data_IF_302273859596
#
_entry.id   IF_302273859596
#
_cell.length_a   1.000
_cell.length_b   1.000
_cell.length_c   1.000
_cell.angle_alpha   90.00
_cell.angle_beta   90.00
_cell.angle_gamma   90.00
#
_symmetry.space_group_name_H-M   'P 1'
#
loop_
_entity.id
_entity.type
_entity.pdbx_description
1 polymer ?
#
# COMPACT_ATOMS: atom_id res chain seq x y z
N UNK A 1 59.17 0.22 78.00
CA UNK A 1 58.12 1.27 78.68
C UNK A 1 57.56 2.17 77.12
N UNK A 2 56.25 1.91 77.07
CA UNK A 2 55.38 2.51 75.59
C UNK A 2 56.18 4.02 75.46
N UNK A 3 56.15 4.48 73.95
CA UNK A 3 55.47 3.85 73.07
C UNK A 3 55.92 4.17 71.22
N UNK A 4 55.77 3.56 70.47
CA UNK A 4 55.73 4.00 69.20
C UNK A 4 54.87 3.66 68.66
N UNK A 5 53.71 3.78 66.79
CA UNK A 5 54.81 4.98 66.16
C UNK A 5 53.27 5.80 65.13
N UNK A 6 54.31 6.51 63.96
CA UNK A 6 54.35 6.06 62.60
C UNK A 6 53.03 7.27 61.66
N UNK A 7 53.02 8.29 60.90
CA UNK A 7 53.36 7.71 59.88
C UNK A 7 53.89 9.20 59.20
N UNK A 8 54.28 8.11 57.31
CA UNK A 8 55.99 9.36 56.78
C UNK A 8 55.19 9.92 55.06
N UNK A 9 56.01 10.63 54.79
CA UNK A 9 55.38 10.34 52.96
C UNK A 9 55.64 11.97 52.36
N UNK A 10 57.35 12.14 51.86
CA UNK A 10 58.01 12.69 50.20
C UNK A 10 57.22 12.10 49.52
N UNK A 11 57.48 13.32 48.44
CA UNK A 11 58.00 14.06 47.30
C UNK A 11 57.35 14.53 46.17
N UNK A 12 57.83 16.13 46.06
CA UNK A 12 57.92 16.25 44.57
C UNK A 12 57.21 16.59 43.15
N UNK A 13 56.95 17.15 42.30
CA UNK A 13 57.40 18.65 42.21
C UNK A 13 57.09 19.49 40.83
N UNK A 14 57.36 20.68 40.71
CA UNK A 14 57.30 21.41 39.79
C UNK A 14 55.81 21.80 39.17
N UNK A 15 55.66 23.02 39.36
CA UNK A 15 56.35 24.40 38.63
C UNK A 15 55.60 24.18 37.55
N UNK A 16 54.72 25.76 36.84
CA UNK A 16 54.41 27.19 36.70
C UNK A 16 54.14 27.32 35.71
N UNK A 17 53.36 28.94 35.80
CA UNK A 17 52.51 29.42 35.17
C UNK A 17 51.61 29.40 34.10
N UNK A 18 50.40 30.15 33.55
CA UNK A 18 49.55 31.65 33.93
C UNK A 18 48.42 31.44 32.96
N UNK A 19 47.65 32.12 33.18
CA UNK A 19 45.86 32.00 33.05
C UNK A 19 45.02 32.66 31.61
N UNK A 20 44.05 32.14 31.18
CA UNK A 20 43.42 33.32 30.73
C UNK A 20 41.90 33.07 31.42
N UNK A 21 40.66 33.97 30.79
CA UNK A 21 39.57 34.59 31.24
C UNK A 21 38.57 33.90 31.66
N UNK A 22 37.77 34.36 32.58
CA UNK A 22 36.35 33.94 32.71
C UNK A 22 35.10 34.67 32.21
N UNK A 23 34.64 33.69 32.19
CA UNK A 23 32.89 34.41 32.16
C UNK A 23 32.49 34.68 30.86
N UNK A 24 31.61 34.62 29.91
CA UNK A 24 30.23 34.64 29.48
C UNK A 24 29.07 33.72 29.89
N UNK A 25 28.29 34.60 31.13
CA UNK A 25 26.89 33.49 31.08
C UNK A 25 26.47 33.33 29.70
N UNK A 26 25.46 32.45 29.01
CA UNK A 26 24.05 31.73 29.65
C UNK A 26 23.15 32.79 29.60
N UNK A 27 22.39 33.02 28.11
CA UNK A 27 21.15 32.67 28.30
C UNK A 27 20.28 31.96 26.62
N UNK A 28 19.72 30.80 26.84
CA UNK A 28 18.99 30.15 26.63
C UNK A 28 18.29 30.91 25.13
N UNK A 29 18.22 30.04 23.92
CA UNK A 29 16.74 29.62 23.40
C UNK A 29 16.88 28.76 22.44
N UNK A 30 16.80 27.22 22.56
CA UNK A 30 16.14 26.26 21.99
C UNK A 30 15.38 26.34 21.01
N UNK A 31 16.20 25.45 19.94
CA UNK A 31 15.59 25.77 18.42
C UNK A 31 14.85 23.77 18.28
N UNK A 32 13.89 23.48 18.75
CA UNK A 32 13.57 21.77 18.91
C UNK A 32 13.60 21.89 16.93
N UNK A 33 14.58 20.76 16.61
CA UNK A 33 14.48 19.62 15.85
C UNK A 33 14.09 18.24 16.44
N UNK A 34 12.87 17.64 16.13
CA UNK A 34 12.66 16.25 16.21
C UNK A 34 11.13 15.63 15.75
N UNK A 35 10.75 15.14 15.01
CA UNK A 35 11.71 13.60 14.69
C UNK A 35 10.75 13.35 12.87
N UNK A 36 11.85 12.94 12.16
CA UNK A 36 11.58 12.05 10.75
C UNK A 36 12.56 10.80 11.16
N UNK A 37 12.36 9.96 11.89
CA UNK A 37 13.21 8.53 11.13
C UNK A 37 13.25 6.81 12.06
N UNK A 38 11.84 6.23 11.82
CA UNK A 38 11.60 4.97 12.44
C UNK A 38 11.17 4.04 11.66
N UNK A 39 12.20 3.36 11.00
CA UNK A 39 12.05 2.33 10.46
C UNK A 39 13.16 1.77 9.58
N UNK A 40 14.20 1.59 10.23
CA UNK A 40 15.04 1.42 9.45
C UNK A 40 15.63 -0.16 9.90
N UNK A 41 14.84 -1.33 8.68
CA UNK A 41 15.57 -2.63 9.07
C UNK A 41 16.91 -3.09 8.79
N UNK A 42 17.67 -3.71 9.62
CA UNK A 42 18.85 -4.55 9.81
C UNK A 42 18.98 -5.29 8.83
N UNK A 43 20.05 -5.44 7.94
CA UNK A 43 20.05 -6.17 7.44
C UNK A 43 21.61 -7.11 8.45
N UNK A 44 21.58 -8.50 8.39
CA UNK A 44 22.27 -9.72 8.38
C UNK A 44 22.58 -10.79 7.64
N UNK A 45 23.63 -10.78 7.32
CA UNK A 45 24.01 -12.18 6.47
C UNK A 45 23.82 -13.75 6.71
N UNK A 46 23.69 -14.51 6.02
CA UNK A 46 24.59 -15.73 6.38
C UNK A 46 22.98 -16.89 6.35
N UNK A 47 22.91 -18.58 6.33
CA UNK A 47 23.32 -19.32 5.49
C UNK A 47 22.57 -20.37 4.89
N UNK A 48 23.30 -20.54 3.91
CA UNK A 48 22.69 -21.98 2.92
C UNK A 48 23.40 -23.22 3.88
N UNK A 49 21.69 -24.31 3.42
CA UNK A 49 22.43 -25.48 2.50
C UNK A 49 21.45 -26.20 1.84
N UNK A 50 21.34 -27.19 1.27
CA UNK A 50 22.24 -27.80 -0.17
C UNK A 50 21.63 -28.29 -1.21
N UNK A 51 22.29 -28.28 -2.30
CA UNK A 51 21.18 -28.99 -3.77
C UNK A 51 20.66 -30.61 -3.46
N UNK A 52 19.98 -30.97 -3.75
CA UNK A 52 19.38 -32.42 -3.74
C UNK A 52 18.62 -32.57 -5.56
N UNK A 53 19.68 -33.41 -6.01
CA UNK A 53 18.86 -33.60 -7.12
C UNK A 53 17.54 -34.48 -7.32
N UNK A 54 16.59 -34.15 -7.72
CA UNK A 54 15.48 -35.47 -7.96
C UNK A 54 15.03 -35.05 -9.40
N UNK A 55 15.15 -35.59 -10.96
CA UNK A 55 14.85 -35.73 -11.95
C UNK A 55 12.96 -36.03 -11.60
N UNK A 56 12.29 -35.32 -12.25
CA UNK A 56 11.27 -35.96 -13.18
C UNK A 56 10.57 -34.86 -14.36
N UNK A 57 10.23 -34.94 -15.18
CA UNK A 57 9.22 -34.86 -16.22
C UNK A 57 9.05 -33.36 -16.72
N UNK A 58 9.75 -32.73 -17.67
CA UNK A 58 9.67 -31.89 -18.80
C UNK A 58 7.68 -32.62 -19.52
N UNK A 59 7.09 -31.99 -18.87
CA UNK A 59 5.52 -31.88 -19.92
C UNK A 59 5.74 -30.87 -20.74
N UNK A 60 6.08 -31.62 -22.26
CA UNK A 60 6.05 -31.08 -23.38
C UNK A 60 4.11 -30.93 -23.54
N UNK A 61 4.01 -29.61 -23.54
CA UNK A 61 2.69 -29.30 -24.32
C UNK A 61 2.70 -28.62 -25.63
N UNK A 62 2.60 -30.60 -25.91
CA UNK A 62 2.08 -30.54 -27.67
C UNK A 62 0.93 -30.22 -28.12
N UNK A 63 1.25 -29.20 -29.59
CA UNK A 63 0.16 -28.65 -29.96
C UNK A 63 -1.11 -29.73 -30.46
N UNK A 64 -2.32 -29.98 -30.07
CA UNK A 64 -3.56 -30.52 -30.26
C UNK A 64 -4.54 -29.49 -30.64
N UNK A 65 -4.10 -29.93 -32.23
CA UNK A 65 -5.64 -29.43 -32.96
C UNK A 65 -6.87 -30.18 -32.70
N UNK A 66 -8.15 -29.05 -32.07
CA UNK A 66 -9.38 -30.12 -32.20
C UNK A 66 -10.49 -28.83 -31.70
N UNK A 67 -11.60 -28.61 -32.09
CA UNK A 67 -11.98 -27.90 -33.01
C UNK A 67 -12.43 -25.97 -31.69
N UNK A 68 -12.75 -24.92 -32.53
CA UNK A 68 -13.11 -24.00 -32.28
C UNK A 68 -14.12 -23.69 -32.43
N UNK A 69 -14.83 -23.87 -30.80
CA UNK A 69 -15.82 -23.87 -30.33
C UNK A 69 -16.35 -22.35 -30.24
N UNK A 70 -16.65 -21.66 -31.57
CA UNK A 70 -17.17 -20.85 -31.90
C UNK A 70 -18.50 -19.70 -30.81
N UNK A 71 -17.99 -19.87 -29.82
CA UNK A 71 -18.98 -19.00 -28.69
C UNK A 71 -18.71 -17.58 -29.33
N UNK A 72 -20.07 -17.07 -29.91
CA UNK A 72 -20.15 -15.89 -30.44
C UNK A 72 -20.33 -15.05 -29.15
N UNK A 73 -19.28 -14.27 -29.02
CA UNK A 73 -19.43 -13.63 -27.24
C UNK A 73 -20.49 -11.81 -28.24
N UNK A 74 -21.25 -11.87 -27.92
CA UNK A 74 -21.99 -10.95 -27.98
C UNK A 74 -20.99 -9.74 -27.62
N UNK A 75 -21.00 -8.73 -28.45
CA UNK A 75 -20.09 -7.51 -28.28
C UNK A 75 -20.17 -6.79 -27.43
N UNK A 76 -20.60 -6.92 -26.24
CA UNK A 76 -21.46 -6.00 -24.96
C UNK A 76 -20.87 -5.74 -23.86
N UNK A 77 -19.63 -7.03 -23.47
CA UNK A 77 -19.51 -7.05 -21.95
C UNK A 77 -17.56 -6.96 -21.97
N UNK A 78 -16.71 -6.43 -23.35
CA UNK A 78 -15.48 -6.44 -23.18
C UNK A 78 -14.97 -4.65 -23.47
N UNK A 79 -13.85 -4.36 -22.72
CA UNK A 79 -13.48 -3.17 -22.84
C UNK A 79 -11.95 -3.25 -23.86
N UNK A 80 -11.79 -2.10 -24.37
CA UNK A 80 -10.70 -2.04 -25.75
C UNK A 80 -9.96 -0.72 -24.94
N UNK A 81 -8.80 -1.17 -25.39
CA UNK A 81 -7.95 -0.05 -24.62
C UNK A 81 -6.73 0.12 -25.89
N UNK A 82 -6.58 1.25 -26.34
CA UNK A 82 -5.75 1.38 -27.57
C UNK A 82 -4.45 1.97 -27.11
N UNK A 83 -3.53 1.49 -27.56
CA UNK A 83 -2.10 1.33 -27.59
C UNK A 83 -1.66 2.96 -27.92
N UNK A 84 -1.06 4.07 -27.06
CA UNK A 84 -0.32 5.08 -27.77
C UNK A 84 -1.70 6.51 -28.44
N UNK A 85 -3.09 5.57 -28.05
CA UNK A 85 -4.17 6.49 -28.25
C UNK A 85 -4.38 7.41 -26.65
N UNK A 86 -3.72 8.23 -25.68
CA UNK A 86 -4.33 8.33 -24.54
C UNK A 86 -6.01 9.90 -24.49
N UNK A 87 -6.17 10.09 -25.75
CA UNK A 87 -7.09 10.63 -26.08
C UNK A 87 -8.42 10.09 -26.29
N UNK A 88 -8.34 8.57 -26.83
CA UNK A 88 -9.58 7.95 -26.94
C UNK A 88 -9.98 6.98 -25.92
N UNK A 89 -8.58 6.64 -24.70
CA UNK A 89 -8.52 5.60 -23.49
C UNK A 89 -9.13 7.19 -22.62
N UNK A 90 -8.80 8.25 -22.83
CA UNK A 90 -9.56 9.24 -21.37
C UNK A 90 -11.31 9.41 -21.93
N UNK A 91 -11.47 9.41 -23.40
CA UNK A 91 -13.29 9.66 -23.61
C UNK A 91 -13.72 7.98 -23.20
N UNK A 92 -12.98 7.21 -23.14
CA UNK A 92 -13.80 6.11 -22.98
C UNK A 92 -13.55 5.83 -20.92
N UNK A 93 -12.41 5.73 -20.84
CA UNK A 93 -12.64 5.34 -18.94
C UNK A 93 -12.20 7.01 -18.42
N UNK A 94 -12.78 8.06 -19.04
CA UNK A 94 -12.59 9.39 -18.44
C UNK A 94 -13.24 9.69 -16.71
N UNK A 95 -13.85 8.63 -16.38
CA UNK A 95 -14.40 8.89 -14.95
C UNK A 95 -14.01 7.73 -13.92
N UNK A 96 -12.76 6.87 -14.43
CA UNK A 96 -12.03 5.73 -13.75
C UNK A 96 -10.56 6.96 -13.72
N UNK A 97 -10.65 6.63 -11.86
CA UNK A 97 -9.47 6.89 -11.35
C UNK A 97 -8.46 5.33 -10.43
N UNK A 98 -6.80 6.04 -10.57
CA UNK A 98 -6.38 5.14 -9.33
C UNK A 98 -6.52 5.42 -8.21
N UNK A 99 -7.22 6.45 -7.85
CA UNK A 99 -7.08 6.65 -6.33
C UNK A 99 -8.04 5.60 -5.52
N UNK A 100 -7.59 5.19 -4.65
CA UNK A 100 -7.43 4.30 -3.27
C UNK A 100 -8.44 5.29 -2.54
N UNK A 101 -9.66 4.50 -1.91
CA UNK A 101 -10.52 5.35 -0.60
C UNK A 101 -11.15 4.08 -0.32
N UNK A 102 -10.53 3.70 1.07
CA UNK A 102 -10.77 2.66 1.90
C UNK A 102 -11.65 3.87 3.66
N UNK A 103 -11.56 5.07 3.33
CA UNK A 103 -12.15 5.59 4.88
C UNK A 103 -13.48 5.78 4.35
N UNK A 104 -14.09 5.13 5.47
CA UNK A 104 -15.70 5.27 5.47
C UNK A 104 -16.52 6.80 5.42
N UNK A 105 -15.53 7.55 6.47
CA UNK A 105 -16.31 8.82 6.74
C UNK A 105 -15.36 10.00 6.29
N UNK A 106 -16.11 11.17 5.84
CA UNK A 106 -15.40 12.36 5.88
C UNK A 106 -15.88 13.46 6.63
N UNK A 107 -14.65 14.20 7.07
CA UNK A 107 -15.15 15.07 8.56
C UNK A 107 -16.75 15.53 8.83
N UNK A 108 -17.54 15.89 8.07
CA UNK A 108 -18.64 16.30 8.07
C UNK A 108 -19.39 14.87 8.21
N UNK A 109 -19.22 13.90 7.11
CA UNK A 109 -20.49 12.64 7.28
C UNK A 109 -19.92 11.56 8.79
N UNK A 110 -19.17 11.96 9.07
CA UNK A 110 -18.77 10.84 10.48
C UNK A 110 -19.63 10.99 11.05
N UNK A 111 -20.34 12.02 11.94
CA UNK A 111 -21.43 12.07 12.69
C UNK A 111 -22.93 11.39 12.33
N UNK A 112 -23.15 12.34 11.10
CA UNK A 112 -24.35 11.48 10.91
C UNK A 112 -24.56 10.20 10.50
N UNK A 113 -23.63 9.59 10.13
CA UNK A 113 -23.32 8.20 9.24
C UNK A 113 -23.37 7.37 10.74
N UNK A 114 -22.01 7.52 11.34
CA UNK A 114 -21.89 7.09 12.87
C UNK A 114 -23.00 6.93 13.67
N UNK A 115 -23.62 7.79 14.04
CA UNK A 115 -24.76 7.64 15.01
C UNK A 115 -26.11 6.66 14.54
N UNK A 116 -26.54 7.19 12.94
CA UNK A 116 -26.63 5.93 12.27
C UNK A 116 -26.73 4.39 12.54
N UNK A 117 -25.47 4.35 12.38
CA UNK A 117 -25.04 2.82 12.53
C UNK A 117 -25.21 2.46 13.67
N UNK A 118 -24.73 3.62 14.66
CA UNK A 118 -24.75 3.33 16.17
C UNK A 118 -26.27 3.10 16.68
N UNK A 119 -27.02 3.52 16.21
CA UNK A 119 -28.78 3.13 16.76
C UNK A 119 -29.11 2.17 16.04
N UNK A 120 -28.35 1.81 14.70
CA UNK A 120 -29.33 0.44 14.35
C UNK A 120 -28.78 -0.76 15.02
N UNK A 121 -27.69 -0.17 16.11
CA UNK A 121 -27.52 -1.75 16.82
C UNK A 121 -28.30 -2.01 17.69
N UNK A 122 -28.71 -3.28 17.51
CA UNK A 122 -30.01 -3.58 18.88
C UNK A 122 -30.00 -2.85 20.37
N UNK A 123 -29.01 -3.27 20.71
CA UNK A 123 -28.84 -2.69 22.12
C UNK A 123 -28.70 -1.09 22.50
N UNK A 124 -28.29 -0.60 21.86
CA UNK A 124 -28.21 1.05 21.69
C UNK A 124 -29.45 1.61 20.98
N UNK A 125 -30.17 0.79 20.50
CA UNK A 125 -31.83 1.27 20.10
C UNK A 125 -32.35 0.70 21.01
N UNK A 126 -32.39 -0.10 22.47
CA UNK A 126 -33.20 -0.28 22.92
C UNK A 126 -32.97 0.55 24.08
N UNK A 127 -31.58 1.18 24.61
CA UNK A 127 -31.56 2.19 25.80
C UNK A 127 -31.54 3.35 25.04
N UNK A 128 -32.14 3.88 24.04
CA UNK A 128 -32.31 4.81 22.93
C UNK A 128 -34.15 4.97 23.61
N UNK A 129 -34.70 4.11 23.25
CA UNK A 129 -36.19 3.95 23.43
C UNK A 129 -36.76 3.70 25.05
N UNK A 130 -35.66 3.12 25.84
CA UNK A 130 -36.25 3.12 27.51
C UNK A 130 -35.74 4.84 27.64
N UNK A 131 -34.51 5.50 27.17
CA UNK A 131 -34.41 6.60 27.64
C UNK A 131 -35.20 7.92 27.03
N UNK A 132 -35.93 7.40 25.88
CA UNK A 132 -37.07 8.64 25.78
C UNK A 132 -38.36 8.20 26.30
N UNK A 133 -39.04 6.76 26.66
CA UNK A 133 -39.99 6.71 27.43
C UNK A 133 -39.77 6.92 29.13
N UNK A 134 -38.63 6.96 29.44
CA UNK A 134 -38.41 7.56 30.92
C UNK A 134 -38.14 8.58 31.14
N UNK A 135 -38.09 10.18 30.04
CA UNK A 135 -38.89 11.11 29.87
C UNK A 135 -40.36 11.22 30.22
N UNK A 136 -41.36 10.46 29.63
CA UNK A 136 -42.46 10.93 29.98
C UNK A 136 -43.00 10.86 31.14
N UNK A 137 -42.98 12.01 31.73
CA UNK A 137 -43.56 11.99 33.50
C UNK A 137 -44.10 11.16 33.69
N UNK A 138 -45.37 10.94 32.80
CA UNK A 138 -47.03 10.01 33.43
C UNK A 138 -46.55 8.65 33.29
N UNK A 139 -45.65 7.99 32.74
CA UNK A 139 -45.44 6.67 32.51
C UNK A 139 -44.04 6.44 33.17
N UNK A 140 -43.05 7.36 33.51
CA UNK A 140 -42.09 7.15 33.84
C UNK A 140 -42.02 6.91 35.74
N UNK A 141 -41.36 6.07 36.10
CA UNK A 141 -40.92 5.80 37.48
C UNK A 141 -39.68 6.63 38.31
N UNK A 142 -39.17 7.70 36.89
CA UNK A 142 -37.92 8.51 36.81
C UNK A 142 -38.24 9.64 37.44
N UNK A 143 -39.47 9.89 37.14
CA UNK A 143 -39.69 11.76 37.63
C UNK A 143 -39.42 12.54 36.53
N UNK A 144 -39.49 11.76 34.51
CA UNK A 144 -39.12 12.06 33.78
C UNK A 144 -37.87 12.17 33.36
N UNK A 145 -36.59 11.72 34.27
CA UNK A 145 -35.05 11.87 34.42
C UNK A 145 -34.67 10.40 33.46
N UNK A 146 -34.24 10.84 32.29
CA UNK A 146 -33.71 9.38 31.46
C UNK A 146 -32.47 8.87 32.13
N UNK A 147 -32.78 8.06 33.39
CA UNK A 147 -31.25 7.36 34.08
C UNK A 147 -30.31 6.63 33.31
N UNK A 148 -31.04 6.12 31.79
CA UNK A 148 -30.56 5.55 31.09
C UNK A 148 -29.71 6.06 29.71
N UNK A 149 -29.83 7.18 30.17
CA UNK A 149 -29.17 8.28 28.67
C UNK A 149 -27.48 8.57 28.68
N UNK A 150 -27.08 8.52 30.25
CA UNK A 150 -25.78 8.56 30.45
C UNK A 150 -24.79 7.64 30.03
N UNK A 151 -25.20 6.26 30.62
CA UNK A 151 -24.86 5.01 29.96
C UNK A 151 -24.72 5.19 28.27
N UNK A 152 -25.88 5.02 28.01
CA UNK A 152 -26.00 4.73 26.45
C UNK A 152 -25.03 6.37 25.59
N UNK A 153 -25.00 7.40 26.33
CA UNK A 153 -23.91 8.53 25.87
C UNK A 153 -22.13 7.90 26.09
N UNK A 154 -22.29 6.86 27.24
CA UNK A 154 -20.80 6.72 27.11
C UNK A 154 -20.62 5.98 26.32
N UNK A 155 -21.41 4.77 25.95
CA UNK A 155 -20.99 3.81 25.22
C UNK A 155 -20.50 4.53 23.97
N UNK A 156 -21.51 5.44 23.27
CA UNK A 156 -21.66 5.67 22.02
C UNK A 156 -20.42 6.33 21.98
N UNK A 157 -19.73 7.26 22.92
CA UNK A 157 -18.52 7.99 23.07
C UNK A 157 -17.00 7.13 22.58
N UNK A 158 -17.50 5.79 23.37
CA UNK A 158 -16.51 5.11 23.19
C UNK A 158 -15.78 4.16 21.77
N UNK A 159 -17.10 3.93 21.40
CA UNK A 159 -17.54 3.34 20.32
C UNK A 159 -16.76 4.91 19.18
N UNK A 160 -17.26 5.70 18.94
CA UNK A 160 -16.96 6.87 18.29
C UNK A 160 -15.54 6.92 18.33
N UNK A 161 -14.41 6.83 19.34
CA UNK A 161 -13.45 7.12 19.43
C UNK A 161 -12.84 5.89 18.80
N UNK A 162 -13.00 4.77 18.63
CA UNK A 162 -12.84 3.85 18.46
C UNK A 162 -12.71 3.91 16.43
N UNK A 163 -14.17 4.03 16.42
CA UNK A 163 -14.68 4.37 14.84
C UNK A 163 -13.72 5.17 13.83
N UNK A 164 -13.21 6.26 15.03
CA UNK A 164 -12.56 7.82 14.73
C UNK A 164 -10.60 7.13 14.45
N UNK A 165 -10.25 6.81 15.49
CA UNK A 165 -9.15 6.05 15.23
C UNK A 165 -9.27 5.12 14.32
N UNK A 166 -9.57 4.29 13.79
CA UNK A 166 -10.08 3.43 12.56
C UNK A 166 -9.98 4.28 11.67
N UNK A 167 -10.76 5.13 11.10
CA UNK A 167 -10.98 5.81 10.05
C UNK A 167 -9.95 6.58 9.66
N UNK A 168 -9.27 7.17 10.84
CA UNK A 168 -7.88 7.95 10.64
C UNK A 168 -6.62 7.02 9.96
N UNK A 169 -6.66 6.30 10.70
CA UNK A 169 -5.69 4.97 10.00
C UNK A 169 -5.80 4.53 8.58
N UNK A 170 -6.91 4.55 8.47
CA UNK A 170 -7.71 4.19 6.84
C UNK A 170 -7.15 5.47 6.02
N UNK A 171 -7.05 6.74 6.42
CA UNK A 171 -7.07 7.88 6.09
C UNK A 171 -5.44 7.86 5.15
N UNK A 172 -4.54 7.87 6.47
CA UNK A 172 -3.19 7.48 6.20
C UNK A 172 -2.61 6.41 5.11
N UNK A 173 -3.42 5.16 5.27
CA UNK A 173 -3.36 4.30 4.19
C UNK A 173 -3.80 4.50 2.92
N UNK A 174 -4.59 5.39 2.83
CA UNK A 174 -5.36 6.18 1.49
C UNK A 174 -4.12 6.84 1.04
N UNK A 175 -3.74 7.59 2.00
CA UNK A 175 -2.66 8.61 1.35
C UNK A 175 -1.70 7.98 1.00
N UNK A 176 -1.17 7.09 1.63
CA UNK A 176 0.70 6.42 1.73
C UNK A 176 -0.15 5.67 0.44
N UNK A 177 -1.13 4.66 -0.34
CA UNK A 177 -1.01 4.78 -1.61
C UNK A 177 -1.29 5.36 -2.55
N UNK A 178 -2.31 6.22 -2.30
CA UNK A 178 -2.28 7.70 -3.46
C UNK A 178 -0.82 8.00 -3.57
N UNK A 179 0.15 8.60 -2.69
CA UNK A 179 1.13 9.31 -2.79
C UNK A 179 2.30 8.30 -3.16
N UNK A 180 2.62 7.32 -3.42
CA UNK A 180 3.32 6.14 -3.98
C UNK A 180 3.99 6.94 -5.45
N UNK A 181 4.61 6.42 -5.78
CA UNK A 181 5.43 6.50 -7.18
C UNK A 181 5.51 5.06 -7.71
N UNK A 182 5.08 5.36 -9.13
CA UNK A 182 5.81 4.37 -10.01
C UNK A 182 6.38 4.64 -11.28
N UNK A 183 6.96 4.35 -12.30
CA UNK A 183 7.65 4.81 -13.73
C UNK A 183 6.55 4.83 -14.64
N UNK A 184 6.58 5.95 -15.25
CA UNK A 184 6.00 5.69 -16.57
C UNK A 184 6.12 6.26 -18.26
N UNK A 185 6.29 5.63 -19.00
CA UNK A 185 7.12 5.63 -20.09
C UNK A 185 6.56 6.80 -20.83
N UNK A 186 7.08 7.67 -21.19
CA UNK A 186 6.19 8.96 -21.50
C UNK A 186 6.68 9.63 -23.26
N UNK A 187 8.24 9.08 -23.27
CA UNK A 187 8.52 9.49 -24.53
C UNK A 187 10.06 8.51 -24.99
N UNK A 188 10.34 8.34 -26.30
CA UNK A 188 11.40 7.68 -26.77
C UNK A 188 11.91 7.08 -25.86
N UNK A 189 12.85 7.81 -25.46
CA UNK A 189 13.60 7.75 -23.68
C UNK A 189 13.06 8.39 -22.49
N UNK A 190 11.81 8.66 -22.44
CA UNK A 190 11.78 8.90 -21.17
C UNK A 190 11.24 8.10 -20.44
N UNK A 191 11.09 8.37 -19.15
CA UNK A 191 10.54 7.32 -17.92
C UNK A 191 10.59 8.96 -16.84
N UNK A 192 9.30 9.00 -16.16
CA UNK A 192 8.73 10.17 -15.43
C UNK A 192 8.18 9.22 -14.40
N UNK A 193 8.57 9.80 -13.25
CA UNK A 193 7.90 9.23 -11.62
C UNK A 193 6.43 9.68 -11.88
N UNK A 194 5.61 9.04 -11.70
CA UNK A 194 3.79 8.99 -11.51
C UNK A 194 3.49 8.93 -10.24
N UNK A 195 2.67 9.62 -9.34
CA UNK A 195 1.84 9.28 -8.55
C UNK A 195 0.84 7.79 -8.84
N UNK A 196 0.81 7.05 -7.98
CA UNK A 196 -0.50 6.18 -8.07
C UNK A 196 -2.16 6.64 -8.79
N UNK A 197 -2.30 7.49 -7.83
CA UNK A 197 -3.12 7.94 -7.96
C UNK A 197 -3.95 8.63 -9.43
N UNK A 198 -2.57 9.06 -10.16
CA UNK A 198 -2.49 9.96 -11.41
C UNK A 198 -1.98 9.11 -12.68
N UNK A 199 -2.00 7.60 -11.88
CA UNK A 199 -2.18 6.95 -13.40
C UNK A 199 -3.43 6.50 -13.97
N UNK A 200 -3.56 5.79 -15.28
CA UNK A 200 -4.33 6.17 -15.88
C UNK A 200 -4.66 5.13 -17.13
N UNK A 201 -5.85 4.55 -17.59
CA UNK A 201 -5.72 2.85 -18.22
C UNK A 201 -5.09 3.67 -20.11
N UNK A 202 -3.97 2.58 -20.55
CA UNK A 202 -2.97 3.12 -21.67
C UNK A 202 -1.80 3.43 -20.75
N UNK A 203 -1.72 3.89 -20.15
CA UNK A 203 -0.35 4.25 -19.58
C UNK A 203 0.68 3.00 -19.75
N UNK A 204 1.86 3.03 -19.94
CA UNK A 204 2.90 1.87 -20.31
C UNK A 204 3.89 2.18 -19.01
N UNK A 205 4.10 0.93 -18.00
CA UNK A 205 4.56 1.13 -17.19
C UNK A 205 6.10 0.46 -16.97
N UNK A 206 6.86 1.31 -16.46
CA UNK A 206 8.01 0.36 -15.92
C UNK A 206 8.24 0.20 -14.79
N UNK A 207 8.16 -1.17 -14.32
CA UNK A 207 8.03 -1.93 -13.23
C UNK A 207 9.46 -2.58 -12.96
N UNK A 208 10.22 -2.26 -11.79
CA UNK A 208 11.60 -2.46 -11.32
C UNK A 208 11.46 -3.85 -10.52
N UNK A 209 12.56 -4.09 -10.44
CA UNK A 209 12.70 -5.68 -9.08
C UNK A 209 12.24 -5.22 -7.75
N UNK A 210 11.38 -6.03 -7.43
CA UNK A 210 10.95 -5.88 -5.70
C UNK A 210 9.84 -4.46 -5.39
N UNK A 211 9.53 -3.91 -6.91
CA UNK A 211 8.32 -2.65 -6.79
C UNK A 211 7.12 -3.55 -6.46
N UNK A 212 6.25 -2.89 -6.18
CA UNK A 212 4.77 -2.74 -6.18
C UNK A 212 4.14 -2.67 -6.91
N UNK A 213 3.09 -3.61 -7.62
CA UNK A 213 2.44 -3.32 -8.90
C UNK A 213 1.35 -2.64 -8.72
N UNK A 214 1.23 -1.29 -9.47
CA UNK A 214 0.58 0.21 -8.94
C UNK A 214 -1.36 -0.27 -9.26
N UNK A 215 -1.47 -1.08 -10.26
CA UNK A 215 -2.66 -1.19 -11.08
C UNK A 215 -2.74 -3.01 -12.06
N UNK A 216 -3.91 -3.14 -12.25
CA UNK A 216 -3.51 -4.39 -13.33
C UNK A 216 -3.05 -4.02 -14.63
N UNK A 217 -2.00 -4.64 -14.76
CA UNK A 217 -1.15 -4.72 -15.83
C UNK A 217 -1.17 -6.01 -16.66
N UNK A 218 -0.66 -5.75 -18.31
CA UNK A 218 -0.62 -6.67 -18.98
C UNK A 218 1.03 -7.09 -19.40
N UNK A 219 1.93 -7.76 -19.13
CA UNK A 219 3.21 -8.06 -19.15
C UNK A 219 3.14 -7.56 -20.91
N UNK A 220 3.61 -6.54 -21.23
CA UNK A 220 4.36 -6.57 -22.41
C UNK A 220 5.80 -7.29 -23.07
N UNK A 221 6.41 -6.79 -21.46
CA UNK A 221 8.32 -7.49 -21.75
C UNK A 221 8.74 -7.56 -20.57
N UNK A 222 9.92 -8.67 -20.41
CA UNK A 222 10.69 -8.18 -19.14
C UNK A 222 11.94 -8.41 -19.41
N UNK A 223 12.66 -7.71 -18.88
CA UNK A 223 14.31 -7.60 -18.59
C UNK A 223 14.46 -8.59 -18.67
N UNK A 224 15.37 -9.22 -19.43
CA UNK A 224 16.09 -10.60 -19.80
C UNK A 224 18.24 -10.41 -19.17
N UNK A 225 18.51 -11.32 -18.31
CA UNK A 225 19.80 -11.57 -18.23
C UNK A 225 20.80 -11.75 -19.55
N UNK A 226 19.57 -12.93 -20.23
CA UNK A 226 20.38 -12.79 -21.69
C UNK A 226 19.58 -12.07 -23.09
N UNK A 227 20.25 -11.44 -23.58
CA UNK A 227 19.20 -10.77 -24.43
C UNK A 227 18.94 -11.55 -25.71
N UNK A 228 19.97 -12.65 -25.94
CA UNK A 228 19.86 -13.82 -27.25
C UNK A 228 18.81 -14.69 -26.98
N UNK A 229 18.45 -14.75 -25.95
CA UNK A 229 16.98 -15.92 -25.58
C UNK A 229 16.10 -15.51 -24.51
N UNK A 230 14.70 -14.76 -25.06
CA UNK A 230 14.03 -14.27 -24.68
C UNK A 230 13.08 -15.25 -24.59
N UNK A 231 12.71 -15.27 -23.13
CA UNK A 231 12.20 -15.70 -22.10
C UNK A 231 10.82 -15.47 -21.87
N UNK A 232 10.84 -14.02 -21.64
CA UNK A 232 9.60 -13.33 -21.12
C UNK A 232 9.02 -13.56 -20.10
N UNK A 233 9.66 -14.25 -18.97
CA UNK A 233 9.70 -15.11 -17.97
C UNK A 233 9.78 -13.83 -16.47
N UNK A 234 8.83 -13.35 -15.60
CA UNK A 234 8.79 -12.77 -14.73
C UNK A 234 8.48 -13.76 -13.33
N UNK A 235 8.37 -13.05 -12.18
CA UNK A 235 8.15 -14.06 -11.35
C UNK A 235 7.22 -12.49 -10.56
N UNK A 236 6.15 -13.01 -9.43
CA UNK A 236 5.26 -12.21 -8.66
C UNK A 236 4.97 -12.76 -7.59
N UNK A 237 5.46 -12.27 -6.15
CA UNK A 237 4.67 -12.38 -5.55
C UNK A 237 3.24 -11.75 -5.11
N UNK A 238 2.56 -12.72 -4.88
CA UNK A 238 1.41 -12.59 -4.23
C UNK A 238 0.59 -12.62 -3.13
N UNK A 239 1.18 -12.71 -1.89
CA UNK A 239 1.12 -13.19 -0.61
C UNK A 239 -0.07 -11.87 -0.23
N UNK A 240 0.41 -10.68 -0.49
CA UNK A 240 -1.45 -9.94 -0.27
C UNK A 240 -2.41 -10.18 -0.30
N UNK A 241 -2.79 -11.15 -1.60
CA UNK A 241 -3.86 -11.52 -2.42
C UNK A 241 -4.25 -12.75 -1.88
N UNK A 242 -3.46 -13.74 -1.88
CA UNK A 242 -3.97 -14.80 -1.54
C UNK A 242 -3.48 -15.91 -0.48
N UNK A 243 -2.49 -14.97 0.51
CA UNK A 243 -1.48 -15.55 1.30
C UNK A 243 -0.06 -16.63 1.14
N UNK A 244 -0.42 -16.66 -0.08
CA UNK A 244 1.01 -18.01 -0.49
C UNK A 244 1.89 -17.00 -0.53
N UNK A 245 3.33 -17.91 -0.16
CA UNK A 245 4.42 -17.49 0.07
C UNK A 245 5.39 -17.91 -0.80
N UNK A 246 5.19 -18.15 -2.07
CA UNK A 246 5.92 -18.92 -3.34
C UNK A 246 5.91 -17.69 -4.49
N UNK A 247 6.82 -17.53 -5.10
CA UNK A 247 6.82 -16.93 -6.35
C UNK A 247 6.28 -17.63 -7.70
N UNK A 248 4.93 -16.76 -8.08
CA UNK A 248 4.06 -17.29 -9.26
C UNK A 248 4.70 -16.95 -10.51
N UNK A 249 5.36 -17.69 -11.46
CA UNK A 249 5.58 -17.47 -12.62
C UNK A 249 4.24 -17.02 -13.83
N UNK A 250 4.53 -15.45 -14.18
CA UNK A 250 4.20 -14.79 -15.03
C UNK A 250 4.94 -14.83 -16.44
N UNK A 251 4.52 -14.37 -17.56
CA UNK A 251 5.30 -14.76 -18.81
C UNK A 251 4.70 -13.60 -19.55
N UNK A 252 5.52 -12.47 -20.26
CA UNK A 252 5.00 -11.77 -21.47
C UNK A 252 4.05 -12.06 -22.52
N UNK A 253 3.90 -11.52 -23.23
CA UNK A 253 2.92 -11.64 -24.43
C UNK A 253 3.82 -11.88 -25.38
N UNK A 254 3.76 -13.24 -25.87
CA UNK A 254 5.03 -14.14 -26.76
C UNK A 254 5.05 -13.09 -28.04
N UNK A 255 4.07 -12.24 -28.46
CA UNK A 255 4.12 -11.14 -30.11
C UNK A 255 5.12 -10.12 -29.85
N UNK A 256 5.36 -9.58 -28.20
CA UNK A 256 6.20 -8.52 -28.06
C UNK A 256 7.41 -9.30 -27.24
N UNK A 257 7.96 -10.51 -27.16
CA UNK A 257 8.77 -10.95 -26.52
C UNK A 257 10.23 -11.04 -27.02
N UNK A 258 11.30 -10.40 -26.84
CA UNK A 258 12.79 -10.04 -27.60
C UNK A 258 12.11 -8.93 -28.79
N UNK A 259 11.62 -8.07 -28.61
CA UNK A 259 11.15 -7.02 -29.78
C UNK A 259 11.22 -5.93 -29.21
N UNK A 260 10.78 -5.65 -27.64
CA UNK A 260 10.53 -4.77 -26.91
C UNK A 260 12.00 -4.83 -25.90
N UNK A 261 12.58 -3.88 -25.74
CA UNK A 261 14.20 -3.72 -25.20
C UNK A 261 14.14 -2.50 -24.80
N UNK A 262 14.03 -1.54 -25.46
CA UNK A 262 13.83 0.26 -25.18
C UNK A 262 12.87 0.36 -25.08
N UNK A 263 12.70 1.71 -24.51
CA UNK A 263 11.62 2.35 -24.82
C UNK A 263 11.25 3.05 -25.66
N UNK A 264 12.19 3.39 -27.00
CA UNK A 264 11.71 3.73 -28.40
C UNK A 264 10.84 2.19 -28.96
N UNK A 265 11.36 1.21 -28.83
CA UNK A 265 10.50 0.10 -29.06
C UNK A 265 9.30 0.00 -29.00
N UNK A 266 8.68 0.56 -27.73
CA UNK A 266 7.12 0.47 -26.95
C UNK A 266 6.51 1.43 -27.74
N UNK A 267 7.13 2.86 -28.81
CA UNK A 267 6.40 3.62 -29.55
C UNK A 267 6.20 3.12 -30.87
N UNK A 268 6.62 1.73 -31.43
CA UNK A 268 6.13 1.31 -32.34
C UNK A 268 5.81 0.25 -32.56
N UNK A 269 5.10 0.26 -30.97
CA UNK A 269 3.97 -1.07 -30.86
C UNK A 269 2.75 -0.49 -30.87
N UNK A 270 1.48 -0.68 -32.49
CA UNK A 270 0.67 -0.10 -32.67
C UNK A 270 -0.73 -1.24 -32.64
N UNK A 271 -1.60 -1.10 -31.65
CA UNK A 271 -2.45 -2.19 -31.91
C UNK A 271 -3.83 -1.50 -30.53
N UNK A 272 -4.11 -2.53 -30.35
CA UNK A 272 -5.70 -2.81 -29.37
C UNK A 272 -5.98 -3.87 -28.58
N UNK A 273 -6.17 -3.44 -27.08
CA UNK A 273 -5.79 -4.65 -26.31
C UNK A 273 -7.31 -5.14 -25.75
N UNK A 274 -8.28 -6.29 -26.15
CA UNK A 274 -9.04 -6.32 -25.91
C UNK A 274 -9.13 -6.88 -24.44
N UNK A 275 -10.06 -6.73 -23.62
CA UNK A 275 -10.21 -7.23 -22.10
C UNK A 275 -11.68 -7.71 -21.80
N UNK A 276 -11.79 -8.55 -20.90
CA UNK A 276 -13.20 -8.66 -20.25
C UNK A 276 -12.95 -7.33 -19.11
N UNK A 277 -14.70 -7.49 -18.94
CA UNK A 277 -14.84 -5.98 -17.92
C UNK A 277 -14.51 -6.64 -16.20
N UNK A 278 -14.19 -5.99 -15.88
CA UNK A 278 -13.54 -5.89 -14.17
C UNK A 278 -14.48 -7.37 -13.97
N UNK A 279 -13.79 -7.98 -13.02
CA UNK A 279 -15.18 -9.47 -11.92
C UNK A 279 -14.17 -9.77 -11.17
N UNK A 280 -14.54 -10.01 -9.52
CA UNK A 280 -13.57 -10.57 -8.80
C UNK A 280 -13.13 -11.84 -8.75
N UNK A 281 -12.93 -12.46 -9.71
CA UNK A 281 -12.16 -13.10 -10.22
C UNK A 281 -10.57 -13.48 -9.85
N UNK A 282 -9.84 -13.98 -9.36
CA UNK A 282 -8.39 -13.14 -8.96
C UNK A 282 -7.68 -13.80 -10.46
N UNK A 283 -8.33 -15.08 -10.48
CA UNK A 283 -6.83 -16.38 -10.86
C UNK A 283 -7.76 -16.62 -12.81
N UNK A 284 -8.40 -15.91 -13.33
CA UNK A 284 -9.21 -15.76 -14.36
C UNK A 284 -9.00 -14.28 -15.34
N UNK A 285 -8.43 -14.35 -16.15
CA UNK A 285 -8.36 -13.13 -17.51
C UNK A 285 -8.26 -13.94 -18.40
N UNK A 286 -9.52 -12.77 -18.98
CA UNK A 286 -10.05 -13.48 -20.61
C UNK A 286 -9.28 -11.71 -21.66
N UNK A 287 -8.59 -12.07 -22.55
CA UNK A 287 -8.31 -10.67 -23.29
C UNK A 287 -7.12 -11.24 -24.36
N UNK A 288 -7.51 -10.55 -25.43
CA UNK A 288 -6.58 -10.63 -26.90
C UNK A 288 -5.81 -9.61 -27.57
#
# INVERSE_FOLDING_TARGET
>A
MQHEPKQPGEATSEGLTDPPPPHQDADDKVRLKDGKDMYRRVNTPSTAPPASSSSERLAVVTSSSAPVSTTSTTSSDCRTVSLHDAAHNSALFGTGTNVVVTSKYTTFSFLPKFLFESFCKVANLFFLVVSILQTIKPISNTYGVPTNAPTLLFVICIDAIFAIMEDLRRHQSDDAANSATCHVVVDKNTVADRLWSHVKVGDVLQIRNREVIPADVLILSVEEPDPNVPSGICYVETKSLDGETNLKLRQALPATMGSLRHTADLLKLEGTVLCETPNPYINKFAGS
#
